data_IF_249412488194
#
_entry.id   IF_249412488194
#
_cell.length_a   1.000
_cell.length_b   1.000
_cell.length_c   1.000
_cell.angle_alpha   90.00
_cell.angle_beta   90.00
_cell.angle_gamma   90.00
#
_symmetry.space_group_name_H-M   'P 1'
#
loop_
_entity.id
_entity.type
_entity.pdbx_description
1 polymer ?
#
# COMPACT_ATOMS: atom_id res chain seq x y z
N UNK A 1 -17.86 17.81 1.45
CA UNK A 1 -16.37 18.28 0.55
C UNK A 1 -15.12 18.36 1.56
N UNK A 2 -14.53 18.21 1.08
CA UNK A 2 -13.31 18.55 2.02
C UNK A 2 -12.48 19.31 1.23
N UNK A 3 -11.72 19.86 1.92
CA UNK A 3 -10.93 21.55 1.55
C UNK A 3 -9.17 21.43 2.30
N UNK A 4 -8.21 21.73 1.44
CA UNK A 4 -7.07 22.10 2.29
C UNK A 4 -7.04 23.22 2.15
N UNK A 5 -6.55 24.59 3.31
CA UNK A 5 -5.82 25.60 3.17
C UNK A 5 -4.30 25.58 3.49
N UNK A 6 -3.50 26.56 3.18
CA UNK A 6 -1.84 26.90 3.69
C UNK A 6 -2.25 28.11 4.54
N UNK A 7 -1.76 28.43 5.75
CA UNK A 7 -1.91 29.28 6.61
C UNK A 7 -0.19 30.19 6.18
N UNK A 8 -0.60 31.48 6.11
CA UNK A 8 0.48 32.36 5.72
C UNK A 8 1.91 32.92 6.76
N UNK A 9 1.56 32.89 7.82
CA UNK A 9 2.02 33.18 8.48
C UNK A 9 3.11 31.80 9.37
N UNK A 10 2.38 30.79 9.74
CA UNK A 10 2.72 29.99 9.85
C UNK A 10 3.10 28.52 9.47
N UNK A 11 2.73 28.69 8.18
CA UNK A 11 2.76 27.13 6.61
C UNK A 11 1.90 26.27 7.34
N UNK A 12 1.53 26.19 8.69
CA UNK A 12 0.73 25.40 8.51
C UNK A 12 -0.43 24.75 7.85
N UNK A 13 -0.93 23.47 7.62
CA UNK A 13 -2.08 22.77 6.95
C UNK A 13 -3.11 23.02 7.67
N UNK A 14 -4.59 23.21 7.30
CA UNK A 14 -5.47 23.50 7.66
C UNK A 14 -6.75 22.20 6.62
N UNK A 15 -7.06 21.45 7.31
CA UNK A 15 -7.47 20.37 6.89
C UNK A 15 -9.24 20.25 7.19
N UNK A 16 -10.02 20.56 6.31
CA UNK A 16 -11.72 20.65 6.42
C UNK A 16 -12.50 19.97 5.71
N UNK A 17 -13.46 19.72 6.67
CA UNK A 17 -14.71 19.07 6.12
C UNK A 17 -15.68 20.40 6.20
N UNK A 18 -16.47 20.67 5.07
CA UNK A 18 -17.46 21.26 4.55
C UNK A 18 -19.00 20.60 4.66
N UNK A 19 -19.95 21.34 5.17
CA UNK A 19 -21.52 20.64 4.87
C UNK A 19 -22.03 21.97 4.78
N UNK A 20 -22.69 22.05 3.42
CA UNK A 20 -23.90 23.50 3.47
C UNK A 20 -23.03 24.66 3.52
N UNK A 21 -21.54 24.64 3.14
CA UNK A 21 -20.81 25.50 2.94
C UNK A 21 -20.48 26.07 4.30
N UNK A 22 -20.56 25.49 5.39
CA UNK A 22 -19.84 25.49 6.57
C UNK A 22 -19.31 24.28 6.98
N UNK A 23 -18.00 24.98 8.28
CA UNK A 23 -16.84 23.97 8.19
C UNK A 23 -17.65 23.13 9.58
N UNK A 24 -17.80 22.01 9.36
CA UNK A 24 -18.23 21.08 10.33
C UNK A 24 -16.98 20.05 11.25
N UNK A 25 -15.92 20.38 10.73
CA UNK A 25 -14.61 19.07 11.10
C UNK A 25 -13.28 20.04 10.78
N UNK A 26 -12.32 20.30 11.59
CA UNK A 26 -10.98 20.89 11.16
C UNK A 26 -10.03 20.22 11.85
N UNK A 27 -8.89 19.58 10.96
CA UNK A 27 -7.62 19.23 12.09
C UNK A 27 -6.48 20.18 11.14
N UNK A 28 -5.47 20.83 12.35
CA UNK A 28 -4.51 21.62 11.81
C UNK A 28 -3.09 20.55 11.80
N UNK A 29 -2.05 20.81 10.84
CA UNK A 29 -1.28 19.54 10.45
C UNK A 29 0.11 20.57 10.24
N UNK A 30 1.24 20.19 10.62
CA UNK A 30 2.73 21.18 11.22
C UNK A 30 2.92 21.43 9.26
N UNK A 31 3.60 22.44 9.02
CA UNK A 31 4.06 22.62 7.76
C UNK A 31 4.77 21.93 6.77
N UNK A 32 5.66 20.63 7.13
CA UNK A 32 5.90 19.71 6.13
C UNK A 32 5.42 18.71 6.35
N UNK A 33 4.07 18.41 7.00
CA UNK A 33 3.40 17.00 6.82
C UNK A 33 2.93 16.38 5.55
N UNK A 34 2.84 17.50 4.57
CA UNK A 34 2.66 17.23 3.14
C UNK A 34 3.81 17.70 2.60
N UNK A 35 5.06 17.80 2.77
CA UNK A 35 6.19 18.47 2.13
C UNK A 35 6.24 19.66 1.44
N UNK A 36 5.80 20.00 0.67
CA UNK A 36 5.49 20.69 -0.66
C UNK A 36 4.29 21.36 -0.79
N UNK A 37 3.18 21.29 -1.47
CA UNK A 37 2.74 21.87 -1.91
C UNK A 37 1.36 20.41 -2.33
N UNK A 38 -0.03 20.98 -2.05
CA UNK A 38 -1.03 20.34 -2.58
C UNK A 38 -1.65 20.73 -3.50
N UNK A 39 -1.97 19.77 -4.43
CA UNK A 39 -2.26 20.20 -5.80
C UNK A 39 -3.42 19.75 -6.42
N UNK A 40 -4.15 18.77 -5.51
CA UNK A 40 -6.01 17.90 -5.80
C UNK A 40 -6.09 17.33 -4.25
N UNK A 41 -7.49 17.54 -4.14
CA UNK A 41 -8.01 16.44 -3.21
C UNK A 41 -9.40 15.82 -3.55
N UNK A 42 -9.25 14.20 -3.86
CA UNK A 42 -10.84 13.83 -3.99
C UNK A 42 -11.44 13.04 -2.74
N UNK A 43 -12.45 12.89 -2.74
CA UNK A 43 -13.15 11.88 -1.97
C UNK A 43 -12.86 10.36 -2.28
N UNK A 44 -12.81 9.82 -1.59
CA UNK A 44 -12.74 8.26 -2.29
C UNK A 44 -13.63 7.35 -1.19
N UNK A 45 -13.49 5.75 -1.25
CA UNK A 45 -14.75 5.15 -0.11
C UNK A 45 -14.95 5.81 1.55
N UNK A 46 -13.77 5.46 2.10
CA UNK A 46 -13.82 5.90 3.59
C UNK A 46 -12.85 7.13 4.02
N UNK A 47 -12.68 7.42 2.87
CA UNK A 47 -12.13 9.49 3.45
C UNK A 47 -11.72 10.33 2.02
N UNK A 48 -10.64 10.41 2.19
CA UNK A 48 -9.69 11.42 0.83
C UNK A 48 -8.73 10.90 0.38
N UNK A 49 -8.31 11.49 -0.87
CA UNK A 49 -6.62 11.50 -1.15
C UNK A 49 -6.48 12.44 -1.36
N UNK A 50 -5.11 13.46 -0.85
CA UNK A 50 -4.39 14.73 -0.88
C UNK A 50 -3.36 14.25 -1.84
N UNK A 51 -3.21 14.80 -3.26
CA UNK A 51 -2.11 14.87 -3.94
C UNK A 51 -0.97 15.47 -3.82
N UNK A 52 0.23 15.43 -3.78
CA UNK A 52 1.07 16.23 -3.14
C UNK A 52 2.59 16.26 -4.32
N UNK A 53 3.25 17.08 -4.80
CA UNK A 53 4.76 17.53 -4.73
C UNK A 53 5.69 15.86 -4.70
N UNK A 54 5.18 15.35 -3.10
CA UNK A 54 5.93 14.41 -2.94
C UNK A 54 5.19 12.85 -2.89
N UNK A 55 3.85 13.02 -3.26
CA UNK A 55 3.14 11.34 -3.74
C UNK A 55 1.55 11.87 -3.04
N UNK A 56 1.23 10.75 -2.66
CA UNK A 56 -0.80 10.82 -2.21
C UNK A 56 -0.41 10.10 -0.93
N UNK A 57 -1.48 11.20 -0.04
CA UNK A 57 -1.71 10.72 1.22
C UNK A 57 -3.05 10.33 1.45
N UNK A 58 -3.42 9.36 1.88
CA UNK A 58 -4.85 8.99 2.20
C UNK A 58 -5.77 9.27 3.72
N UNK A 59 -6.14 10.09 3.83
CA UNK A 59 -6.96 10.11 5.28
C UNK A 59 -8.24 9.31 4.93
N UNK A 60 -8.95 9.33 6.28
CA UNK A 60 -9.87 8.94 6.56
C UNK A 60 -10.69 9.87 7.18
N UNK A 61 -12.19 9.31 7.61
CA UNK A 61 -13.29 10.66 8.12
C UNK A 61 -12.50 11.32 8.68
N UNK A 62 -11.48 10.92 9.92
CA UNK A 62 -11.18 11.47 11.34
C UNK A 62 -9.55 12.58 10.81
N UNK A 63 -9.30 12.15 9.53
CA UNK A 63 -8.10 13.02 9.44
C UNK A 63 -7.42 12.14 9.93
N UNK A 64 -6.90 11.59 9.37
CA UNK A 64 -5.94 10.28 10.18
C UNK A 64 -5.27 9.27 9.08
N UNK A 65 -3.78 9.79 8.73
CA UNK A 65 -3.25 9.51 7.48
C UNK A 65 -3.62 7.55 7.41
N UNK A 66 -3.89 7.03 6.67
CA UNK A 66 -4.15 5.63 6.33
C UNK A 66 -2.96 5.26 6.04
N UNK A 67 -2.64 5.81 4.68
CA UNK A 67 -1.83 5.19 3.63
C UNK A 67 -0.84 6.46 2.95
N UNK A 68 0.36 6.17 2.81
CA UNK A 68 0.97 7.18 1.41
C UNK A 68 1.50 6.58 0.42
N UNK A 69 1.26 6.47 -0.79
CA UNK A 69 1.18 6.50 -2.06
C UNK A 69 2.21 6.87 -2.82
N UNK A 70 3.41 6.68 -3.90
CA UNK A 70 4.02 7.04 -5.15
C UNK A 70 4.95 7.72 -4.04
N UNK A 71 5.52 7.79 -2.98
CA UNK A 71 6.98 8.33 -2.48
C UNK A 71 7.33 9.20 -3.36
N UNK A 72 8.19 10.27 -3.46
CA UNK A 72 9.13 11.30 -4.30
C UNK A 72 8.29 11.35 -5.44
N UNK A 73 6.99 10.98 -5.83
CA UNK A 73 6.14 11.57 -7.26
C UNK A 73 5.29 12.63 -6.87
N UNK A 74 5.27 13.16 -8.26
CA UNK A 74 4.56 14.83 -7.86
C UNK A 74 3.02 14.31 -8.38
N UNK A 75 2.41 14.20 -7.87
CA UNK A 75 0.72 13.93 -8.05
C UNK A 75 0.32 15.06 -8.19
N UNK A 76 -0.51 15.15 -9.75
CA UNK A 76 -0.94 16.35 -9.66
C UNK A 76 -2.70 16.38 -9.90
N UNK A 77 -3.04 14.99 -10.16
CA UNK A 77 -4.75 15.30 -10.10
C UNK A 77 -5.19 13.63 -9.77
N UNK A 78 -6.41 13.52 -9.25
CA UNK A 78 -6.68 12.42 -9.15
C UNK A 78 -8.24 12.27 -9.45
N UNK A 79 -8.90 11.13 -9.91
CA UNK A 79 -9.92 10.29 -10.29
C UNK A 79 -10.27 9.11 -9.07
N UNK A 80 -11.18 9.09 -8.83
CA UNK A 80 -12.16 8.03 -7.79
C UNK A 80 -13.42 7.46 -8.81
N UNK A 81 -12.71 6.53 -9.05
CA UNK A 81 -13.88 5.89 -9.99
C UNK A 81 -14.90 5.30 -8.76
N UNK A 82 -16.30 4.37 -9.65
CA UNK A 82 -16.95 3.81 -9.25
C UNK A 82 -16.81 2.45 -9.02
N UNK A 83 -15.92 1.38 -9.76
CA UNK A 83 -15.06 0.30 -9.22
C UNK A 83 -14.30 -0.08 -7.96
N UNK A 84 -13.78 1.73 -7.74
CA UNK A 84 -12.93 1.93 -6.22
C UNK A 84 -11.63 2.05 -7.17
N UNK A 85 -11.46 2.27 -7.91
CA UNK A 85 -9.98 2.49 -8.25
C UNK A 85 -9.62 4.17 -7.88
N UNK A 86 -8.20 3.86 -7.25
CA UNK A 86 -7.85 5.50 -7.84
C UNK A 86 -6.66 5.72 -8.76
N UNK A 87 -7.48 6.96 -10.23
CA UNK A 87 -6.55 6.88 -10.79
C UNK A 87 -5.64 8.54 -10.51
N UNK A 88 -4.65 8.25 -10.85
CA UNK A 88 -3.93 9.66 -10.70
C UNK A 88 -3.25 9.95 -11.50
N UNK A 89 -2.67 11.19 -11.83
CA UNK A 89 -2.02 11.78 -12.96
C UNK A 89 -0.74 12.36 -12.23
N UNK A 90 0.62 11.89 -13.42
CA UNK A 90 2.12 12.55 -12.03
C UNK A 90 3.06 13.16 -13.48
N UNK A 91 3.29 14.38 -12.57
CA UNK A 91 3.48 15.37 -13.40
C UNK A 91 4.59 14.97 -14.66
N UNK A 92 5.51 13.86 -14.34
CA UNK A 92 6.67 13.06 -15.00
C UNK A 92 6.60 11.57 -15.68
N UNK A 93 5.44 11.21 -14.61
CA UNK A 93 5.76 9.71 -14.81
C UNK A 93 4.03 9.10 -15.35
N UNK A 94 3.49 9.73 -16.10
CA UNK A 94 2.14 9.74 -16.47
C UNK A 94 0.82 9.67 -15.82
N UNK A 95 0.10 8.31 -16.13
CA UNK A 95 -0.83 8.10 -15.38
C UNK A 95 -0.79 6.46 -14.39
N UNK A 96 -1.28 6.76 -13.39
CA UNK A 96 -1.32 5.73 -12.50
C UNK A 96 -2.43 5.06 -11.96
N UNK A 97 -2.97 4.07 -11.87
CA UNK A 97 -4.16 3.08 -11.50
C UNK A 97 -3.93 2.51 -10.04
N UNK A 98 -4.62 2.72 -8.91
CA UNK A 98 -4.52 1.51 -7.71
C UNK A 98 -5.77 1.47 -8.04
N UNK A 99 -6.02 -0.28 -8.04
CA UNK A 99 -7.19 -0.66 -8.53
C UNK A 99 -8.03 -1.13 -6.99
N UNK A 100 -7.05 -0.56 -5.90
CA UNK A 100 -7.78 -0.90 -4.69
C UNK A 100 -6.84 0.13 -3.39
N UNK A 101 -7.88 1.20 -3.10
CA UNK A 101 -7.26 1.88 -1.59
C UNK A 101 -6.90 0.75 -0.45
N UNK A 102 -7.55 -0.19 -0.60
CA UNK A 102 -7.21 -1.14 0.66
C UNK A 102 -6.06 -2.30 0.48
N UNK A 103 -4.86 -1.64 -0.12
CA UNK A 103 -3.91 -2.60 -0.55
C UNK A 103 -2.84 -3.08 0.27
N UNK A 104 -3.22 -4.36 0.81
CA UNK A 104 -1.52 -4.63 1.76
C UNK A 104 -0.55 -4.92 0.95
N UNK A 105 0.50 -3.86 1.39
CA UNK A 105 1.55 -4.32 0.90
C UNK A 105 2.89 -4.93 1.59
N UNK A 106 3.33 -5.93 1.53
CA UNK A 106 3.81 -6.85 2.08
C UNK A 106 5.54 -6.69 2.03
N UNK A 107 6.23 -6.40 2.27
CA UNK A 107 7.40 -5.57 1.79
C UNK A 107 8.92 -6.34 2.69
N UNK A 108 10.22 -5.95 2.74
CA UNK A 108 11.60 -6.80 3.26
C UNK A 108 11.24 -6.13 4.88
N UNK A 109 10.51 -5.39 5.37
CA UNK A 109 9.82 -4.84 6.23
C UNK A 109 8.93 -5.75 7.06
N UNK A 110 8.49 -6.95 6.65
CA UNK A 110 7.59 -7.40 6.72
C UNK A 110 8.12 -8.97 6.53
N UNK A 111 8.76 -9.24 5.44
CA UNK A 111 9.34 -10.73 5.40
C UNK A 111 10.73 -10.41 5.11
N UNK A 112 11.63 -11.35 6.36
CA UNK A 112 13.44 -10.87 6.00
C UNK A 112 13.72 -11.49 4.64
N UNK A 113 13.21 -12.14 3.47
CA UNK A 113 13.52 -11.95 2.25
C UNK A 113 12.36 -11.60 1.62
N UNK A 114 12.20 -10.88 1.02
CA UNK A 114 11.14 -10.38 0.32
C UNK A 114 11.28 -10.70 -1.28
N UNK A 115 12.11 -11.10 -1.71
CA UNK A 115 12.39 -11.62 -3.20
C UNK A 115 11.64 -12.49 -3.26
N UNK A 116 10.50 -12.44 -3.36
CA UNK A 116 9.04 -13.19 -3.78
C UNK A 116 9.61 -13.28 -5.11
N UNK A 117 9.30 -15.16 -5.33
CA UNK A 117 9.55 -15.61 -6.87
C UNK A 117 8.49 -16.65 -6.72
N UNK A 118 7.11 -17.05 -5.91
CA UNK A 118 6.67 -18.00 -6.53
C UNK A 118 5.22 -17.80 -5.05
N UNK A 119 4.19 -17.86 -5.54
CA UNK A 119 3.26 -17.75 -4.24
C UNK A 119 2.38 -19.27 -4.87
N UNK A 120 1.70 -20.09 -3.89
CA UNK A 120 0.57 -21.19 -4.07
C UNK A 120 -0.02 -21.25 -2.40
N UNK A 121 -1.40 -21.59 -3.24
CA UNK A 121 -2.50 -21.40 -1.74
C UNK A 121 -2.61 -22.55 -1.06
N UNK A 122 -2.49 -22.97 0.30
CA UNK A 122 -2.92 -24.11 0.65
C UNK A 122 -3.75 -24.00 1.93
N UNK A 123 -5.34 -24.03 1.98
CA UNK A 123 -6.21 -23.77 2.92
C UNK A 123 -6.31 -22.24 2.56
N UNK A 124 -6.35 -21.14 3.61
CA UNK A 124 -6.65 -20.07 4.12
C UNK A 124 -5.29 -19.66 4.00
N UNK A 125 -3.80 -20.45 4.12
CA UNK A 125 -2.36 -19.74 3.96
C UNK A 125 -2.58 -19.83 2.41
N UNK A 126 -1.08 -18.85 2.35
CA UNK A 126 -0.04 -18.48 1.47
C UNK A 126 1.27 -18.99 1.60
N UNK A 127 1.51 -19.85 0.22
CA UNK A 127 2.67 -20.08 0.22
C UNK A 127 3.49 -19.63 -0.25
N UNK A 128 4.72 -18.66 0.26
CA UNK A 128 5.65 -18.01 -0.26
C UNK A 128 7.05 -18.05 -0.30
N UNK A 129 7.07 -18.66 -1.56
CA UNK A 129 8.90 -18.99 -1.91
C UNK A 129 9.60 -17.55 -2.33
N UNK A 130 10.89 -17.31 -1.95
CA UNK A 130 11.71 -16.35 -2.31
C UNK A 130 13.26 -17.02 -3.20
N UNK A 131 13.39 -16.02 -3.75
CA UNK A 131 14.29 -16.32 -4.62
C UNK A 131 15.48 -16.85 -3.94
N UNK A 132 15.85 -17.23 -2.54
CA UNK A 132 17.22 -18.07 -1.65
C UNK A 132 16.53 -19.15 -1.54
N UNK A 133 15.69 -19.66 -1.38
CA UNK A 133 14.68 -20.70 -1.28
C UNK A 133 14.17 -20.52 0.04
N UNK A 134 13.89 -19.81 0.88
CA UNK A 134 12.87 -19.64 2.23
C UNK A 134 11.70 -19.84 1.58
N UNK A 135 10.66 -20.43 2.34
CA UNK A 135 9.42 -20.69 2.01
C UNK A 135 8.31 -19.85 3.35
N UNK A 136 7.84 -19.47 3.12
CA UNK A 136 6.68 -18.42 4.13
C UNK A 136 5.24 -19.17 4.18
N UNK A 137 5.12 -19.75 5.22
CA UNK A 137 3.39 -19.64 5.40
C UNK A 137 2.85 -18.72 6.01
N UNK A 138 2.23 -18.00 5.17
CA UNK A 138 1.90 -16.80 5.09
C UNK A 138 0.18 -16.65 5.45
N UNK A 139 -0.44 -16.14 6.43
CA UNK A 139 -1.65 -16.22 6.59
C UNK A 139 -1.87 -14.47 6.32
N UNK A 140 -2.94 -14.42 5.09
CA UNK A 140 -3.22 -12.84 4.98
C UNK A 140 -4.70 -12.10 5.96
N UNK A 141 -5.28 -13.18 6.81
CA UNK A 141 -6.23 -12.56 7.99
C UNK A 141 -5.53 -12.03 8.60
N UNK A 142 -4.60 -13.06 9.63
CA UNK A 142 -3.88 -12.50 10.47
C UNK A 142 -2.81 -12.07 10.77
N UNK A 143 -2.57 -11.43 9.00
CA UNK A 143 -1.40 -10.78 8.84
C UNK A 143 0.58 -11.47 9.58
N UNK A 144 0.03 -12.78 9.92
CA UNK A 144 1.80 -13.32 10.52
C UNK A 144 2.09 -14.15 9.55
N UNK A 145 3.46 -14.20 9.41
CA UNK A 145 4.01 -15.89 8.95
C UNK A 145 4.44 -16.59 9.92
N UNK A 146 5.22 -17.54 9.27
CA UNK A 146 5.91 -18.56 9.87
C UNK A 146 6.82 -18.76 8.80
N UNK A 147 8.49 -19.14 8.60
CA UNK A 147 9.71 -19.40 8.01
C UNK A 147 9.66 -21.36 8.42
N UNK A 148 9.33 -21.78 7.04
CA UNK A 148 9.13 -23.10 6.81
C UNK A 148 10.56 -23.59 6.70
N UNK A 149 11.29 -24.48 7.57
CA UNK A 149 12.53 -24.59 7.97
C UNK A 149 12.48 -26.22 7.19
N UNK A 150 12.75 -26.45 6.03
CA UNK A 150 12.77 -27.37 5.22
C UNK A 150 14.74 -27.94 5.38
N UNK A 151 14.76 -28.77 5.85
CA UNK A 151 16.23 -29.79 6.32
C UNK A 151 16.57 -30.14 4.79
N UNK A 152 17.47 -29.50 3.71
CA UNK A 152 17.79 -30.09 2.25
C UNK A 152 18.22 -31.45 2.93
N UNK A 153 17.31 -32.73 2.07
CA UNK A 153 17.54 -33.76 1.72
C UNK A 153 18.73 -33.58 1.16
N UNK A 154 19.94 -34.43 1.15
CA UNK A 154 21.86 -34.34 1.29
C UNK A 154 21.23 -34.35 -0.26
N UNK A 155 20.51 -35.18 -1.37
CA UNK A 155 20.43 -35.77 -2.44
C UNK A 155 19.92 -34.49 -3.45
N UNK A 156 19.68 -33.35 -3.08
CA UNK A 156 18.82 -32.17 -4.28
C UNK A 156 20.17 -31.07 -4.28
N UNK A 157 21.20 -30.97 -4.68
CA UNK A 157 21.80 -29.95 -4.96
C UNK A 157 21.83 -29.00 -5.67
N UNK A 158 20.43 -28.53 -6.19
CA UNK A 158 19.69 -27.55 -7.17
C UNK A 158 17.73 -27.46 -7.02
N UNK A 159 17.99 -26.51 -5.90
CA UNK A 159 16.63 -25.95 -5.51
C UNK A 159 15.81 -25.18 -6.58
N UNK A 160 16.54 -24.57 -7.77
CA UNK A 160 15.90 -24.03 -8.74
C UNK A 160 14.83 -24.39 -9.61
N UNK A 161 14.67 -25.76 -10.01
CA UNK A 161 13.47 -26.32 -11.11
C UNK A 161 12.71 -26.98 -9.88
N UNK A 162 12.72 -27.11 -8.49
CA UNK A 162 12.01 -27.81 -7.66
C UNK A 162 11.18 -27.87 -6.95
N UNK A 163 10.69 -26.33 -7.06
CA UNK A 163 9.66 -25.52 -5.85
C UNK A 163 8.83 -25.80 -5.76
N UNK A 164 8.58 -25.58 -7.19
CA UNK A 164 6.91 -25.87 -7.04
C UNK A 164 6.73 -27.59 -7.24
N UNK A 165 7.23 -28.41 -7.54
CA UNK A 165 7.19 -29.51 -7.57
C UNK A 165 7.62 -30.29 -5.59
N UNK A 166 8.32 -30.04 -5.12
CA UNK A 166 8.91 -30.00 -3.63
C UNK A 166 7.25 -29.22 -3.06
N UNK A 167 7.11 -28.26 -3.36
CA UNK A 167 5.44 -27.99 -2.81
C UNK A 167 4.30 -28.76 -3.20
N UNK A 168 4.21 -29.36 -4.09
CA UNK A 168 3.69 -30.45 -4.49
C UNK A 168 3.71 -31.56 -3.99
N UNK A 169 4.49 -32.17 -4.33
CA UNK A 169 5.13 -32.97 -3.35
C UNK A 169 5.57 -33.67 -1.89
N UNK A 170 5.63 -32.18 -0.83
CA UNK A 170 5.94 -32.59 0.51
C UNK A 170 4.67 -31.82 1.36
N UNK A 171 3.81 -31.50 0.61
CA UNK A 171 2.56 -30.66 1.23
C UNK A 171 0.89 -31.16 0.31
N UNK A 172 0.68 -32.01 -0.32
CA UNK A 172 0.38 -33.16 -1.06
C UNK A 172 -0.77 -32.66 -1.15
N UNK A 173 -0.53 -31.29 -2.12
CA UNK A 173 -1.11 -30.77 -3.05
C UNK A 173 -1.79 -30.72 -4.01
N UNK A 174 -3.04 -31.73 -4.26
CA UNK A 174 -4.12 -31.83 -5.14
C UNK A 174 -4.61 -30.49 -5.96
#
# INVERSE_FOLDING_TARGET
MYAVFRETKTQDWLVVELKEGKIVKQKRFLPNTFNTSVYMITGVKDGFAICTGTGVHLLNKDFERTHYYFPNEKITDALYDKEGNLWLTSLQNGIYVVPSIDLNVFNAAFFPNANITTLARQNDDLLVGTYFGDIYIFNSNTQTFKTLNIVPDPIFKTVKKSLKRLIIKYLGLV
#
